data_IF_734380709993
#
_entry.id   IF_734380709993
#
_cell.length_a   1.000
_cell.length_b   1.000
_cell.length_c   1.000
_cell.angle_alpha   90.00
_cell.angle_beta   90.00
_cell.angle_gamma   90.00
#
_symmetry.space_group_name_H-M   'P 1'
#
loop_
_entity.id
_entity.type
_entity.pdbx_description
1 polymer ?
#
# COMPACT_ATOMS: atom_id res chain seq x y z
N UNK A 1 -6.48 -22.01 12.79
CA UNK A 1 -6.75 -20.80 11.71
C UNK A 1 -6.75 -19.39 11.99
N UNK A 2 -5.51 -19.08 11.81
CA UNK A 2 -5.08 -17.68 11.95
C UNK A 2 -5.75 -16.40 10.72
N UNK A 3 -5.95 -15.68 11.29
CA UNK A 3 -6.47 -14.71 10.09
C UNK A 3 -5.84 -14.67 8.85
N UNK A 4 -6.23 -15.34 7.36
CA UNK A 4 -5.40 -14.87 6.43
C UNK A 4 -4.93 -13.61 6.23
N UNK A 5 -3.79 -13.10 6.17
CA UNK A 5 -3.21 -12.23 6.36
C UNK A 5 -2.88 -11.62 4.73
N UNK A 6 -3.15 -10.13 4.77
CA UNK A 6 -3.23 -9.68 3.78
C UNK A 6 -2.52 -10.04 2.50
N UNK A 7 -2.74 -10.46 1.42
CA UNK A 7 -2.32 -10.78 0.89
C UNK A 7 -1.70 -12.51 0.25
N UNK A 8 -2.26 -13.54 1.26
CA UNK A 8 -2.14 -14.61 1.87
C UNK A 8 -3.16 -15.26 0.58
N UNK A 9 -2.86 -16.80 -0.54
CA UNK A 9 -3.55 -17.19 -0.77
C UNK A 9 -4.56 -17.76 -0.42
N UNK A 10 -5.91 -18.02 -0.75
CA UNK A 10 -7.41 -18.45 0.07
C UNK A 10 -6.57 -20.24 0.07
N UNK A 11 -6.57 -20.89 1.54
CA UNK A 11 -6.70 -22.28 1.10
C UNK A 11 -7.94 -22.99 1.93
N UNK A 12 -8.21 -23.93 1.70
CA UNK A 12 -7.32 -24.98 2.20
C UNK A 12 -6.61 -25.69 0.83
N UNK A 13 -5.24 -26.13 0.66
CA UNK A 13 -4.86 -26.46 -0.13
C UNK A 13 -4.17 -28.13 0.06
N UNK A 14 -5.38 -29.23 0.06
CA UNK A 14 -5.11 -30.44 0.58
C UNK A 14 -4.22 -31.43 0.27
N UNK A 15 -3.53 -30.87 -1.11
CA UNK A 15 -2.77 -31.85 -2.11
C UNK A 15 -1.03 -31.51 -2.07
N UNK A 16 -0.86 -30.03 -1.55
CA UNK A 16 0.45 -30.28 -1.57
C UNK A 16 0.90 -29.39 0.39
N UNK A 17 1.07 -30.39 0.66
CA UNK A 17 1.68 -29.97 2.15
C UNK A 17 3.08 -30.10 2.19
N UNK A 18 3.53 -29.05 2.45
CA UNK A 18 4.97 -28.49 2.56
C UNK A 18 4.80 -27.09 3.49
N UNK A 19 5.98 -27.14 4.41
CA UNK A 19 6.14 -26.41 5.59
C UNK A 19 7.67 -25.69 5.37
N UNK A 20 7.97 -24.19 4.13
CA UNK A 20 8.88 -23.48 3.86
C UNK A 20 8.59 -22.43 5.03
N UNK A 21 7.85 -22.31 6.07
CA UNK A 21 8.57 -21.51 7.06
C UNK A 21 7.50 -21.75 8.36
N UNK A 22 7.71 -20.82 9.14
CA UNK A 22 6.88 -21.41 10.87
C UNK A 22 6.70 -20.18 11.14
N UNK A 23 7.35 -19.12 11.04
CA UNK A 23 7.24 -17.75 11.43
C UNK A 23 7.48 -16.58 10.31
N UNK A 24 7.03 -15.31 10.43
CA UNK A 24 7.64 -14.31 9.85
C UNK A 24 9.33 -14.45 9.95
N UNK A 25 9.71 -14.64 10.75
CA UNK A 25 11.57 -14.44 10.75
C UNK A 25 12.19 -15.55 9.65
N UNK A 26 11.70 -16.50 9.30
CA UNK A 26 12.16 -17.33 8.46
C UNK A 26 12.28 -17.00 7.00
N UNK A 27 11.21 -15.80 6.55
CA UNK A 27 11.09 -14.75 5.31
C UNK A 27 12.04 -13.87 5.16
N UNK A 28 12.33 -13.84 3.68
CA UNK A 28 13.23 -12.45 3.97
C UNK A 28 12.34 -10.69 4.49
N UNK A 29 13.13 -9.89 4.44
CA UNK A 29 12.45 -8.67 4.76
C UNK A 29 11.22 -8.02 4.04
N UNK A 30 10.16 -8.00 4.60
CA UNK A 30 8.80 -7.30 4.29
C UNK A 30 8.42 -8.43 3.32
N UNK A 31 8.42 -9.93 3.81
CA UNK A 31 7.08 -11.40 3.58
C UNK A 31 7.23 -11.41 4.80
N UNK A 32 5.74 -12.38 4.93
CA UNK A 32 5.17 -13.10 5.78
C UNK A 32 4.47 -14.71 5.64
N UNK A 33 4.44 -15.54 6.54
CA UNK A 33 4.69 -17.29 6.65
C UNK A 33 3.30 -16.92 6.46
N UNK A 34 2.63 -17.13 5.49
CA UNK A 34 1.10 -17.70 4.82
C UNK A 34 1.10 -19.18 5.71
N UNK A 35 0.02 -19.38 6.42
CA UNK A 35 -0.58 -20.71 7.01
C UNK A 35 -1.88 -20.49 5.54
N UNK A 36 -1.73 -21.64 4.78
CA UNK A 36 -2.77 -22.07 4.10
C UNK A 36 -3.48 -23.57 4.20
N UNK A 37 -3.55 -23.80 5.89
CA UNK A 37 -3.89 -25.50 5.82
C UNK A 37 -2.52 -26.42 6.30
N UNK A 38 -1.76 -27.15 5.77
CA UNK A 38 -0.74 -27.78 6.11
C UNK A 38 0.27 -26.65 4.70
N UNK A 39 0.02 -25.79 4.02
CA UNK A 39 1.03 -25.26 3.29
C UNK A 39 1.32 -24.12 4.16
N UNK A 40 2.30 -23.99 4.34
CA UNK A 40 2.81 -22.43 5.06
C UNK A 40 4.00 -22.28 3.86
N UNK A 41 3.99 -21.17 3.06
CA UNK A 41 4.67 -20.25 2.70
C UNK A 41 4.94 -18.80 2.48
N UNK A 42 6.20 -18.31 2.28
CA UNK A 42 6.43 -16.99 2.12
C UNK A 42 6.28 -15.98 1.56
N UNK A 43 5.00 -15.19 1.35
CA UNK A 43 4.34 -14.29 0.18
C UNK A 43 4.81 -12.68 0.72
N UNK A 44 4.54 -11.80 -0.33
CA UNK A 44 4.98 -10.24 0.24
C UNK A 44 4.15 -9.58 1.00
N UNK A 45 4.37 -9.08 1.48
CA UNK A 45 3.68 -8.43 2.90
C UNK A 45 3.42 -6.53 2.01
N UNK A 46 1.92 -6.57 1.58
CA UNK A 46 1.52 -5.39 1.38
C UNK A 46 2.03 -3.98 2.17
N UNK A 47 2.61 -3.52 1.80
CA UNK A 47 2.85 -1.99 2.91
C UNK A 47 1.85 -0.84 2.86
N UNK A 48 1.98 -0.47 4.32
CA UNK A 48 0.92 0.36 4.79
C UNK A 48 0.57 1.30 3.67
N UNK A 49 -0.69 1.79 3.87
CA UNK A 49 -1.91 2.61 3.28
C UNK A 49 -2.26 2.18 2.18
N UNK A 50 -3.23 2.74 1.26
CA UNK A 50 -4.14 2.65 -0.19
C UNK A 50 -3.29 3.55 -1.33
N UNK A 51 -3.86 2.22 -2.44
CA UNK A 51 -3.55 2.49 -3.60
C UNK A 51 -4.22 3.68 -3.68
N UNK A 52 -3.86 5.25 -4.68
CA UNK A 52 -4.56 6.08 -5.01
C UNK A 52 -5.49 5.60 -6.27
N UNK A 53 -6.25 6.94 -6.40
CA UNK A 53 -7.81 6.21 -7.67
C UNK A 53 -6.72 6.69 -9.06
N UNK A 54 -6.18 5.07 -9.37
CA UNK A 54 -5.43 5.36 -10.67
C UNK A 54 -6.27 5.51 -12.05
N UNK A 55 -6.72 6.85 -12.71
CA UNK A 55 -6.98 7.36 -13.96
C UNK A 55 -7.08 6.23 -15.29
N UNK A 56 -7.85 5.95 -15.77
CA UNK A 56 -7.73 4.56 -16.37
C UNK A 56 -6.74 5.90 -17.69
N UNK A 57 -5.66 4.61 -18.42
CA UNK A 57 -4.99 5.87 -19.46
C UNK A 57 -4.30 4.56 -20.13
N UNK A 58 -3.61 4.84 -21.10
CA UNK A 58 -2.11 3.96 -22.12
C UNK A 58 -1.50 3.33 -20.61
N UNK A 59 -1.46 2.40 -20.97
CA UNK A 59 -0.50 1.46 -19.98
C UNK A 59 0.39 0.25 -20.76
N UNK A 60 1.47 0.02 -20.62
CA UNK A 60 2.18 -1.24 -21.42
C UNK A 60 2.95 -1.62 -20.32
N UNK A 61 2.63 -3.21 -19.78
CA UNK A 61 3.31 -4.01 -18.97
C UNK A 61 3.06 -3.70 -17.81
N UNK A 62 3.38 -4.80 -16.85
CA UNK A 62 3.70 -4.21 -15.35
C UNK A 62 5.26 -3.71 -15.11
N UNK A 63 5.24 -2.52 -14.60
CA UNK A 63 6.84 -1.87 -13.84
C UNK A 63 7.02 -2.87 -12.38
N UNK A 64 6.11 -3.88 -11.96
CA UNK A 64 6.18 -4.05 -10.28
C UNK A 64 4.97 -5.29 -10.29
N UNK A 65 5.17 -6.24 -9.53
CA UNK A 65 4.81 -7.20 -9.08
C UNK A 65 4.19 -7.41 -8.06
N UNK A 66 4.70 -6.29 -7.03
CA UNK A 66 4.24 -6.37 -5.44
C UNK A 66 4.67 -5.32 -4.71
N UNK A 67 4.44 -4.59 -3.96
CA UNK A 67 4.98 -3.66 -3.14
C UNK A 67 6.19 -3.67 -2.60
N UNK A 68 7.18 -5.00 -2.45
CA UNK A 68 8.42 -5.02 -2.58
C UNK A 68 9.01 -4.57 -3.54
N UNK A 69 8.54 -4.48 -4.83
CA UNK A 69 9.57 -4.34 -6.01
C UNK A 69 9.56 -2.43 -6.45
N UNK A 70 8.65 -1.33 -5.46
CA UNK A 70 8.44 -0.50 -5.53
C UNK A 70 9.29 0.34 -4.48
N UNK A 71 10.23 1.52 -4.76
CA UNK A 71 11.07 1.85 -4.15
C UNK A 71 10.14 2.33 -2.59
N UNK A 72 11.13 2.91 -1.71
CA UNK A 72 10.35 3.34 -0.12
C UNK A 72 9.15 2.84 0.08
N UNK A 73 8.34 3.59 0.42
CA UNK A 73 6.85 2.95 0.80
C UNK A 73 5.87 2.90 -0.09
N UNK A 74 6.45 3.36 -1.08
CA UNK A 74 5.46 3.32 -2.88
C UNK A 74 4.55 1.67 -2.46
N UNK A 75 3.47 1.78 -3.07
CA UNK A 75 2.92 0.49 -3.33
C UNK A 75 2.97 -0.01 -5.21
N UNK A 76 3.02 -0.93 -4.77
CA UNK A 76 2.06 -1.69 -6.50
C UNK A 76 0.87 -1.51 -7.07
N UNK A 77 0.77 -0.60 -7.72
CA UNK A 77 -0.82 -0.11 -7.72
C UNK A 77 -1.28 -0.84 -9.27
N UNK A 78 -2.78 -0.99 -9.91
CA UNK A 78 -3.34 -0.69 -10.90
C UNK A 78 -4.01 -2.29 -11.33
N UNK A 79 -3.83 -2.28 -12.51
CA UNK A 79 -4.32 -3.77 -13.12
C UNK A 79 -3.23 -4.62 -13.53
N UNK A 80 -3.49 -6.29 -13.81
CA UNK A 80 -2.65 -6.73 -14.53
C UNK A 80 -2.31 -6.09 -15.75
N UNK A 81 -0.73 -6.10 -16.20
CA UNK A 81 -0.59 -5.60 -17.21
C UNK A 81 -0.39 -3.92 -17.58
N UNK A 82 -0.93 -3.17 -16.30
CA UNK A 82 -0.84 -1.89 -16.01
C UNK A 82 0.05 -1.47 -14.82
N UNK A 83 0.65 -2.66 -14.02
CA UNK A 83 0.96 -1.99 -12.23
C UNK A 83 1.91 -1.06 -12.06
N UNK A 84 2.30 -0.35 -11.44
CA UNK A 84 2.98 0.96 -11.22
C UNK A 84 3.27 1.32 -10.15
N UNK A 85 4.44 1.85 -9.45
CA UNK A 85 4.77 2.22 -8.05
C UNK A 85 4.02 3.72 -8.55
N UNK A 86 3.22 3.65 -6.81
CA UNK A 86 2.39 4.98 -6.36
C UNK A 86 2.78 5.27 -5.11
N UNK A 87 3.18 6.81 -4.69
CA UNK A 87 2.74 7.00 -3.27
C UNK A 87 1.43 6.47 -2.68
N UNK A 88 1.56 5.89 -1.64
CA UNK A 88 0.48 5.48 -0.88
C UNK A 88 -1.04 6.52 -0.42
N UNK A 89 -2.02 6.50 -0.61
CA UNK A 89 -2.93 7.25 0.78
C UNK A 89 -2.68 7.25 1.83
N UNK A 90 -3.59 7.76 2.65
CA UNK A 90 -3.42 8.29 4.31
C UNK A 90 -5.08 7.28 4.07
N UNK A 91 -6.14 6.42 5.07
CA UNK A 91 -7.59 6.70 5.09
C UNK A 91 -7.60 8.21 5.56
N UNK A 92 -9.16 8.13 4.85
CA UNK A 92 -9.86 9.63 5.27
C UNK A 92 -9.87 10.46 3.96
N UNK A 93 -10.30 11.85 3.88
CA UNK A 93 -10.69 12.88 2.82
C UNK A 93 -9.64 14.02 3.78
N UNK A 94 -9.41 14.84 2.73
CA UNK A 94 -8.67 16.32 3.46
C UNK A 94 -9.92 16.98 3.82
N UNK A 95 -9.87 17.89 4.34
CA UNK A 95 -11.02 18.98 5.11
C UNK A 95 -11.12 19.83 3.89
N UNK A 96 -12.50 20.21 3.81
CA UNK A 96 -12.35 21.40 2.46
C UNK A 96 -11.96 22.63 2.89
N UNK A 97 -11.74 23.37 1.94
CA UNK A 97 -10.67 24.52 2.05
C UNK A 97 -11.61 25.56 1.95
N UNK A 98 -11.49 27.07 2.64
CA UNK A 98 -11.40 28.15 1.64
C UNK A 98 -10.51 28.42 0.86
N UNK A 99 -10.78 29.41 -0.22
CA UNK A 99 -9.37 29.73 -0.75
C UNK A 99 -8.84 30.74 0.25
N UNK A 100 -7.34 29.32 0.81
CA UNK A 100 -5.98 30.20 1.61
C UNK A 100 -5.15 31.30 0.43
N UNK A 101 -5.91 32.36 0.47
CA UNK A 101 -4.79 33.55 0.49
C UNK A 101 -3.68 33.32 1.16
N UNK A 102 -2.73 33.04 0.50
CA UNK A 102 -1.40 32.90 0.70
C UNK A 102 -0.20 32.35 -0.28
N UNK A 103 1.29 32.43 0.08
CA UNK A 103 2.10 31.88 -0.52
C UNK A 103 1.86 30.95 -0.96
N UNK A 104 2.15 30.60 -2.18
CA UNK A 104 2.69 28.98 -2.38
C UNK A 104 3.42 28.30 -1.80
N UNK A 105 3.45 27.29 -0.74
CA UNK A 105 4.36 27.07 0.18
C UNK A 105 3.69 25.38 -0.26
N UNK A 106 4.97 24.64 -0.14
CA UNK A 106 4.83 22.49 -0.76
C UNK A 106 5.38 22.28 0.96
N UNK A 107 4.65 21.83 1.86
CA UNK A 107 5.36 21.29 2.82
C UNK A 107 5.15 19.87 3.10
N UNK A 108 4.38 18.86 2.03
CA UNK A 108 4.34 18.36 1.63
C UNK A 108 4.01 17.16 0.32
N UNK A 109 4.44 16.22 0.04
CA UNK A 109 3.88 16.04 -1.44
C UNK A 109 2.89 15.00 -1.52
N UNK A 110 2.65 13.73 -0.24
CA UNK A 110 2.23 13.15 -0.15
C UNK A 110 1.37 12.65 1.41
N UNK A 111 0.95 12.04 2.15
CA UNK A 111 0.34 11.57 3.13
C UNK A 111 1.45 11.10 3.89
N UNK A 112 2.08 10.11 3.47
CA UNK A 112 3.57 9.73 4.14
C UNK A 112 4.74 10.42 4.54
N UNK A 113 4.62 11.58 3.90
CA UNK A 113 5.29 12.72 3.81
C UNK A 113 5.11 13.66 5.49
N UNK A 114 3.65 13.45 6.07
CA UNK A 114 2.92 14.25 6.96
C UNK A 114 2.71 13.09 8.38
N UNK A 115 3.27 13.32 9.76
CA UNK A 115 3.08 12.95 10.85
C UNK A 115 1.99 11.97 10.78
N UNK A 116 1.87 11.12 11.63
CA UNK A 116 0.85 10.21 12.13
C UNK A 116 -0.42 9.91 11.19
N UNK A 117 -1.68 10.09 11.48
CA UNK A 117 -2.32 9.83 10.16
C UNK A 117 -2.67 11.21 9.27
N UNK A 118 -2.02 12.32 9.64
CA UNK A 118 -2.42 13.26 9.09
C UNK A 118 -2.20 13.17 6.89
N UNK A 119 -2.73 13.95 6.56
CA UNK A 119 -2.81 13.58 4.82
C UNK A 119 -2.54 15.15 4.57
N UNK A 120 -1.38 14.94 3.30
CA UNK A 120 -1.25 15.75 2.58
C UNK A 120 -2.03 16.67 1.80
N UNK A 121 -2.30 17.90 2.05
CA UNK A 121 -3.77 18.34 1.82
C UNK A 121 -3.03 19.76 0.73
N UNK A 122 -3.83 20.09 0.02
CA UNK A 122 -4.43 21.36 -1.18
C UNK A 122 -3.37 21.12 -2.16
N UNK A 123 -3.65 22.02 -3.21
CA UNK A 123 -2.67 22.40 -4.27
C UNK A 123 -1.61 23.33 -4.30
N UNK A 124 -2.19 24.39 -3.81
CA UNK A 124 -1.38 25.53 -3.32
C UNK A 124 -1.86 25.90 -2.40
N UNK A 125 -0.88 26.67 -1.32
CA UNK A 125 -0.24 26.11 -0.47
C UNK A 125 -0.55 24.13 0.01
N UNK A 126 0.09 23.57 -0.10
CA UNK A 126 0.43 22.15 0.45
C UNK A 126 0.80 21.85 2.08
N UNK A 127 0.16 21.57 2.64
CA UNK A 127 0.48 20.96 4.64
C UNK A 127 -0.46 20.01 4.90
N UNK A 128 -0.10 19.02 5.95
CA UNK A 128 -0.06 18.02 6.81
C UNK A 128 -1.88 18.63 7.04
N UNK A 129 -2.51 18.02 7.17
CA UNK A 129 -4.25 18.27 7.79
C UNK A 129 -4.77 16.94 8.52
N UNK A 130 -5.37 16.78 9.51
CA UNK A 130 -5.84 16.12 9.98
C UNK A 130 -7.01 15.12 9.23
N UNK A 131 -7.28 14.16 8.60
CA UNK A 131 -8.33 13.78 7.95
C UNK A 131 -9.67 13.95 8.16
N UNK A 132 -10.84 14.11 7.36
CA UNK A 132 -12.38 13.59 7.99
C UNK A 132 -12.62 12.20 7.01
N UNK A 133 -13.44 12.23 8.37
CA UNK A 133 -14.24 10.60 8.33
C UNK A 133 -15.52 10.99 7.92
N UNK A 134 -16.18 10.01 6.97
CA UNK A 134 -17.45 9.98 7.25
C UNK A 134 -18.54 8.80 8.22
#
# INVERSE_FOLDING_TARGET
YGPNLPGCPPGPYPRICARYCHSDRECKAGYYCCNTGCLNICVPKPKPGLCPAIRPGPCKGNVCSNDQDCPGNQKCCGKPGCRRCYRPEKPGSCPPRKYDAGVCVIYCVGDFDCPGNEKCCGSCPRRCEKPCFD
#
